data_IF_094528111113
#
_entry.id   IF_094528111113
#
_cell.length_a   1.000
_cell.length_b   1.000
_cell.length_c   1.000
_cell.angle_alpha   90.00
_cell.angle_beta   90.00
_cell.angle_gamma   90.00
#
_symmetry.space_group_name_H-M   'P 1'
#
loop_
_entity.id
_entity.type
_entity.pdbx_description
1 polymer ?
#
# COMPACT_ATOMS: atom_id res chain seq x y z
N UNK A 1 0.00 0.00 -20.87
CA UNK A 1 0.29 0.02 -19.44
C UNK A 1 1.81 -0.11 -19.54
N UNK A 2 2.59 -0.60 -19.85
CA UNK A 2 4.29 -0.80 -20.11
C UNK A 2 4.53 0.70 -20.06
N UNK A 3 4.45 1.73 -20.95
CA UNK A 3 4.70 3.28 -21.20
C UNK A 3 4.21 3.74 -19.60
N UNK A 4 3.01 4.02 -19.34
CA UNK A 4 2.18 4.15 -17.79
C UNK A 4 3.11 3.98 -16.82
N UNK A 5 4.01 2.67 -16.59
CA UNK A 5 4.50 2.25 -15.51
C UNK A 5 5.76 2.88 -15.53
N UNK A 6 6.36 2.69 -16.63
CA UNK A 6 7.50 3.21 -16.95
C UNK A 6 7.48 4.30 -16.60
N UNK A 7 6.71 5.18 -17.14
CA UNK A 7 6.45 7.03 -16.88
C UNK A 7 6.71 6.95 -15.38
N UNK A 8 5.91 6.43 -14.64
CA UNK A 8 5.96 5.95 -13.15
C UNK A 8 7.13 5.86 -12.25
N UNK A 9 7.72 4.99 -13.11
CA UNK A 9 8.80 4.63 -11.94
C UNK A 9 10.08 5.56 -12.41
N UNK A 10 9.62 6.44 -13.40
CA UNK A 10 10.72 7.96 -13.82
C UNK A 10 10.43 8.81 -13.35
N UNK A 11 9.29 9.09 -13.25
CA UNK A 11 9.00 10.78 -12.89
C UNK A 11 8.71 10.94 -11.32
N UNK A 12 7.65 9.72 -10.69
CA UNK A 12 7.84 10.02 -9.29
C UNK A 12 9.23 9.83 -8.31
N UNK A 13 10.21 9.32 -8.68
CA UNK A 13 11.44 9.17 -7.89
C UNK A 13 11.90 10.87 -8.67
N UNK A 14 11.96 11.10 -9.46
CA UNK A 14 12.44 12.43 -9.65
C UNK A 14 11.37 14.10 -9.31
N UNK A 15 10.39 13.64 -9.54
CA UNK A 15 9.20 14.35 -8.63
C UNK A 15 9.90 14.47 -6.64
N UNK A 16 10.04 13.51 -6.49
CA UNK A 16 10.28 13.39 -4.84
C UNK A 16 11.79 14.16 -4.30
N UNK A 17 12.50 13.30 -5.47
CA UNK A 17 14.02 14.28 -5.29
C UNK A 17 13.93 16.52 -5.16
N UNK A 18 13.31 16.25 -6.27
CA UNK A 18 12.66 17.87 -6.38
C UNK A 18 11.80 18.67 -5.56
N UNK A 19 10.73 17.38 -4.81
CA UNK A 19 10.28 18.42 -3.60
C UNK A 19 11.26 18.28 -2.40
N UNK A 20 11.99 17.27 -1.96
CA UNK A 20 13.01 17.01 -0.90
C UNK A 20 14.09 18.21 -1.09
N UNK A 21 14.53 18.48 -2.32
CA UNK A 21 15.51 19.75 -2.42
C UNK A 21 14.64 20.87 -2.14
N UNK A 22 13.88 21.27 -2.73
CA UNK A 22 12.72 22.07 -2.38
C UNK A 22 12.62 22.56 -0.81
N UNK A 23 11.95 21.46 0.18
CA UNK A 23 11.61 21.56 1.24
C UNK A 23 12.81 21.64 2.10
N UNK A 24 14.03 21.21 1.60
CA UNK A 24 15.45 21.40 2.45
C UNK A 24 15.60 22.91 2.14
N UNK A 25 15.19 23.35 0.85
CA UNK A 25 15.78 25.45 0.64
C UNK A 25 14.64 26.09 1.76
N UNK A 26 13.85 25.29 1.66
CA UNK A 26 12.42 26.48 2.53
C UNK A 26 12.45 26.38 3.71
N UNK A 27 12.72 25.05 4.65
CA UNK A 27 12.70 24.40 5.98
C UNK A 27 14.59 24.83 6.50
N UNK A 28 14.94 23.98 5.53
CA UNK A 28 16.50 23.75 6.36
C UNK A 28 16.76 22.53 5.71
N UNK A 29 17.97 21.87 5.41
CA UNK A 29 18.08 20.36 5.45
C UNK A 29 18.03 20.06 6.89
N UNK A 30 18.13 19.97 8.30
CA UNK A 30 18.51 19.67 8.88
C UNK A 30 16.62 19.23 9.35
N UNK A 31 15.87 19.73 9.48
CA UNK A 31 14.26 19.48 9.81
C UNK A 31 13.53 18.49 8.58
N UNK A 32 14.29 19.04 7.49
CA UNK A 32 14.13 18.33 6.51
C UNK A 32 14.01 16.36 6.51
N UNK A 33 15.20 16.21 7.16
CA UNK A 33 15.98 14.76 7.55
C UNK A 33 14.81 14.49 8.85
N UNK A 34 15.16 15.21 9.34
CA UNK A 34 14.07 14.88 10.69
C UNK A 34 12.53 14.29 10.36
N UNK A 35 12.03 15.18 9.39
CA UNK A 35 10.93 15.18 9.03
C UNK A 35 10.62 13.72 8.85
N UNK A 36 12.04 13.24 7.30
CA UNK A 36 11.86 11.93 6.72
C UNK A 36 12.35 10.63 8.10
N UNK A 37 12.97 10.92 8.56
CA UNK A 37 13.10 10.00 9.77
C UNK A 37 11.86 9.79 10.57
N UNK A 38 10.65 10.94 10.93
CA UNK A 38 9.97 10.78 11.78
C UNK A 38 8.83 10.14 11.19
N UNK A 39 8.46 10.33 9.70
CA UNK A 39 7.83 9.61 8.58
C UNK A 39 8.03 7.95 9.06
N UNK A 40 9.43 8.31 8.39
CA UNK A 40 9.94 6.32 8.24
C UNK A 40 9.72 5.69 9.32
N UNK A 41 10.00 6.36 10.85
CA UNK A 41 9.81 5.71 11.86
C UNK A 41 8.34 5.28 12.35
N UNK A 42 7.05 6.14 12.14
CA UNK A 42 5.89 6.09 11.82
C UNK A 42 5.01 5.06 11.00
N UNK A 43 5.63 5.25 10.08
CA UNK A 43 5.59 4.46 9.11
C UNK A 43 5.44 2.95 9.07
N UNK A 44 6.93 2.40 9.77
CA UNK A 44 7.17 1.30 10.12
C UNK A 44 6.36 0.45 11.64
N UNK A 45 6.19 1.56 12.43
CA UNK A 45 5.71 1.67 13.39
C UNK A 45 3.89 0.98 13.35
N UNK A 46 3.04 1.97 11.84
CA UNK A 46 1.84 1.59 12.22
C UNK A 46 1.90 0.05 11.05
N UNK A 47 2.57 0.23 9.82
CA UNK A 47 2.84 -0.83 9.22
C UNK A 47 3.14 -2.52 9.88
N UNK A 48 3.66 -2.15 11.18
CA UNK A 48 3.66 -3.60 12.02
C UNK A 48 2.61 -3.89 13.09
N UNK A 49 1.93 -2.48 13.39
CA UNK A 49 0.15 -2.83 14.22
C UNK A 49 -0.73 -3.30 13.65
N UNK A 50 -0.59 -2.60 11.85
CA UNK A 50 -1.76 -3.28 11.05
C UNK A 50 -1.28 -4.76 10.64
N UNK A 51 -0.11 -5.03 10.63
CA UNK A 51 0.11 -6.18 10.21
C UNK A 51 -0.27 -7.40 11.03
N UNK A 52 0.06 -7.08 12.09
CA UNK A 52 -0.76 -8.14 13.17
C UNK A 52 -1.96 -8.02 13.17
N UNK A 53 -2.96 -6.54 13.23
CA UNK A 53 -4.05 -6.61 13.43
C UNK A 53 -4.80 -7.90 12.36
N UNK A 54 -3.95 -7.63 10.96
CA UNK A 54 -4.82 -7.96 9.81
C UNK A 54 -4.24 -9.84 10.08
N UNK A 55 -2.83 -10.05 10.24
CA UNK A 55 -3.37 -11.68 10.80
C UNK A 55 -3.76 -12.07 11.68
N UNK A 56 -4.01 -11.29 13.08
CA UNK A 56 -4.42 -11.68 13.81
C UNK A 56 -6.50 -11.99 13.38
N UNK A 57 -6.81 -11.35 12.38
CA UNK A 57 -8.24 -11.47 11.94
C UNK A 57 -8.21 -12.38 10.57
N UNK A 58 -7.00 -12.88 10.35
CA UNK A 58 -7.14 -13.81 9.17
C UNK A 58 -7.49 -15.36 9.96
N UNK A 59 -6.25 -15.16 11.05
CA UNK A 59 -6.34 -16.60 11.84
C UNK A 59 -8.27 -16.59 12.96
N UNK A 60 -8.56 -15.79 12.93
CA UNK A 60 -10.30 -15.77 13.25
C UNK A 60 -11.11 -16.02 12.42
N UNK A 61 -10.87 -15.60 10.87
CA UNK A 61 -11.83 -16.13 9.61
C UNK A 61 -11.54 -17.57 9.56
N UNK A 62 -10.19 -17.60 9.31
CA UNK A 62 -9.86 -19.32 9.35
C UNK A 62 -10.67 -19.88 10.59
N UNK A 63 -10.04 -19.97 11.15
CA UNK A 63 -10.88 -20.79 12.74
C UNK A 63 -11.93 -21.35 12.89
N UNK A 64 -12.98 -19.93 12.45
CA UNK A 64 -14.46 -19.76 11.96
C UNK A 64 -15.27 -20.57 10.38
N UNK A 65 -14.41 -21.16 9.92
CA UNK A 65 -14.41 -21.61 8.04
C UNK A 65 -14.67 -20.93 7.12
N UNK A 66 -14.38 -19.60 7.38
CA UNK A 66 -14.56 -18.38 6.40
C UNK A 66 -13.64 -18.29 5.48
N UNK A 67 -13.84 -17.97 4.52
CA UNK A 67 -12.48 -17.45 3.29
C UNK A 67 -12.23 -16.04 3.77
N UNK A 68 -10.98 -15.92 4.11
CA UNK A 68 -10.67 -14.49 4.68
C UNK A 68 -10.08 -13.73 3.27
N UNK A 69 -10.96 -13.20 2.39
CA UNK A 69 -10.29 -12.71 0.99
C UNK A 69 -10.03 -11.40 1.29
N UNK A 70 -10.67 -11.08 2.09
CA UNK A 70 -11.13 -9.24 2.64
C UNK A 70 -9.58 -8.90 3.26
N UNK A 71 -9.53 -9.21 4.29
CA UNK A 71 -8.31 -9.68 5.18
C UNK A 71 -6.71 -9.92 4.21
N UNK A 72 -6.81 -10.64 3.04
CA UNK A 72 -5.77 -10.87 2.28
C UNK A 72 -5.37 -9.78 1.72
N UNK A 73 -6.35 -8.60 0.57
CA UNK A 73 -6.42 -7.36 0.41
C UNK A 73 -6.00 -6.35 1.51
N UNK A 74 -6.48 -6.56 2.57
CA UNK A 74 -5.92 -6.02 3.70
C UNK A 74 -4.09 -6.15 3.68
N UNK A 75 -3.88 -7.10 3.87
CA UNK A 75 -2.25 -7.82 4.22
C UNK A 75 -1.64 -7.25 3.10
N UNK A 76 -1.77 -6.92 2.02
CA UNK A 76 -1.33 -6.48 0.78
C UNK A 76 -1.28 -5.04 0.57
N UNK A 77 -2.51 -4.69 0.78
CA UNK A 77 -2.24 -3.15 1.09
C UNK A 77 -1.03 -2.73 2.42
N UNK A 78 -1.34 -3.24 3.33
CA UNK A 78 -0.33 -2.96 4.14
C UNK A 78 1.06 -3.17 3.74
N UNK A 79 1.29 -4.45 3.47
CA UNK A 79 2.34 -4.62 2.65
C UNK A 79 2.70 -3.78 2.19
N UNK A 80 1.73 -3.28 0.99
CA UNK A 80 2.79 -2.66 -0.24
C UNK A 80 2.77 -0.89 0.64
N UNK A 81 2.11 -0.52 1.19
CA UNK A 81 1.95 0.78 1.99
C UNK A 81 3.38 0.98 2.97
N UNK A 82 3.75 -0.11 3.16
CA UNK A 82 4.87 -0.10 4.65
C UNK A 82 6.35 -0.48 3.24
N UNK A 83 5.97 -0.82 2.51
CA UNK A 83 7.06 -0.71 1.43
C UNK A 83 7.07 0.33 0.68
N UNK A 84 6.29 1.20 0.56
CA UNK A 84 6.80 1.98 -0.25
C UNK A 84 6.84 3.42 0.97
N UNK A 85 6.59 3.65 2.61
CA UNK A 85 7.31 4.01 3.34
C UNK A 85 8.61 3.91 3.70
N UNK A 86 8.92 3.38 3.03
CA UNK A 86 10.43 2.64 3.52
C UNK A 86 11.61 3.32 2.01
N UNK A 87 10.76 4.02 1.23
CA UNK A 87 11.63 4.76 0.16
C UNK A 87 11.03 6.40 0.86
N UNK A 88 12.43 7.26 1.43
CA UNK A 88 11.77 8.29 1.95
C UNK A 88 11.34 9.20 0.91
N UNK A 89 10.08 10.10 0.70
CA UNK A 89 9.66 10.89 -0.12
C UNK A 89 8.20 11.11 0.29
N UNK A 90 7.66 12.76 -0.06
CA UNK A 90 6.63 13.26 0.10
C UNK A 90 5.40 12.48 -0.22
N UNK A 91 5.56 12.17 -1.71
CA UNK A 91 4.08 11.74 -2.63
C UNK A 91 4.18 10.27 -2.04
N UNK A 92 5.14 9.48 -1.94
CA UNK A 92 5.44 7.70 -1.98
C UNK A 92 5.00 7.81 -0.05
N UNK A 93 5.31 8.65 1.31
CA UNK A 93 5.08 8.79 2.51
C UNK A 93 3.30 8.66 2.55
N UNK A 94 2.70 9.64 1.57
CA UNK A 94 1.28 10.27 1.43
C UNK A 94 0.69 8.97 0.64
N UNK A 95 1.24 8.13 -0.08
CA UNK A 95 0.75 7.11 -1.08
C UNK A 95 0.46 6.06 0.15
N UNK A 96 2.45 5.35 1.02
CA UNK A 96 2.27 4.45 1.90
C UNK A 96 1.04 4.90 3.07
N UNK A 97 1.01 5.71 3.69
CA UNK A 97 -0.27 6.24 4.47
C UNK A 97 -1.54 5.89 4.59
N UNK A 98 -2.00 6.17 2.96
CA UNK A 98 -3.06 5.82 2.44
C UNK A 98 -3.16 4.67 2.27
N UNK A 99 -2.54 3.66 2.48
CA UNK A 99 -2.41 2.39 2.45
C UNK A 99 -2.37 1.84 3.11
N UNK A 100 -1.59 2.52 4.64
CA UNK A 100 -1.99 1.78 5.92
C UNK A 100 -3.07 1.73 6.83
N UNK A 101 -3.73 3.26 6.72
CA UNK A 101 -4.96 3.88 6.90
C UNK A 101 -5.92 3.34 6.64
N UNK A 102 -6.50 2.03 7.99
CA UNK A 102 -8.17 1.58 7.50
C UNK A 102 -9.70 2.48 7.26
N UNK A 103 -9.25 3.97 7.32
CA UNK A 103 -10.64 4.06 6.47
C UNK A 103 -10.39 4.70 5.21
N UNK A 104 -8.96 4.89 4.69
CA UNK A 104 -8.68 5.56 3.38
C UNK A 104 -8.49 4.13 2.75
N UNK A 105 -7.99 2.64 3.05
CA UNK A 105 -8.47 1.43 2.86
C UNK A 105 -8.99 0.95 2.73
N UNK A 106 -10.58 1.24 3.59
CA UNK A 106 -11.50 0.52 2.96
C UNK A 106 -12.68 1.55 1.92
N UNK A 107 -11.89 2.37 1.23
CA UNK A 107 -12.39 3.27 0.37
C UNK A 107 -11.58 2.71 -1.13
N UNK A 108 -10.16 2.20 -0.89
CA UNK A 108 -9.31 1.51 -1.83
C UNK A 108 -10.01 0.06 -2.25
N UNK A 109 -10.48 -0.31 -1.24
CA UNK A 109 -10.26 -1.87 -1.07
C UNK A 109 -12.22 -2.51 -2.81
N UNK A 110 -12.80 -1.64 -2.51
CA UNK A 110 -14.04 -1.92 -3.57
C UNK A 110 -12.93 -1.97 -4.62
N UNK A 111 -12.56 -0.82 -5.29
CA UNK A 111 -12.19 -0.45 -6.41
C UNK A 111 -11.19 -1.94 -6.51
N UNK A 112 -10.32 -2.16 -6.00
CA UNK A 112 -9.25 -3.53 -5.90
C UNK A 112 -10.03 -4.98 -5.97
N UNK A 113 -10.94 -4.55 -5.21
CA UNK A 113 -11.85 -6.33 -5.51
C UNK A 113 -12.41 -5.92 -6.79
N UNK A 114 -13.21 -4.82 -7.37
CA UNK A 114 -13.90 -5.19 -8.60
C UNK A 114 -12.85 -5.13 -9.67
N UNK A 115 -11.24 -4.59 -9.70
CA UNK A 115 -10.34 -4.80 -10.72
C UNK A 115 -9.96 -6.26 -10.51
N UNK A 116 -9.97 -7.00 -9.74
CA UNK A 116 -9.26 -8.33 -9.39
C UNK A 116 -10.33 -9.12 -10.12
N UNK A 117 -12.25 -8.99 -9.56
CA UNK A 117 -13.26 -9.72 -9.77
C UNK A 117 -12.98 -9.81 -11.62
N UNK A 118 -13.19 -8.35 -12.53
CA UNK A 118 -13.30 -8.89 -13.94
C UNK A 118 -12.37 -8.91 -14.67
N UNK A 119 -10.75 -9.33 -13.96
CA UNK A 119 -9.83 -9.97 -14.60
C UNK A 119 -10.12 -11.61 -14.42
N UNK A 120 -10.64 -11.70 -12.86
CA UNK A 120 -11.09 -13.57 -12.90
C UNK A 120 -12.26 -13.75 -14.06
N UNK A 121 -13.25 -13.19 -14.02
CA UNK A 121 -14.44 -13.28 -15.02
C UNK A 121 -13.65 -13.40 -16.32
N UNK A 122 -12.51 -12.73 -16.84
CA UNK A 122 -12.36 -12.49 -18.06
C UNK A 122 -11.10 -13.67 -18.25
N UNK A 123 -10.95 -14.30 -17.36
CA UNK A 123 -10.14 -15.66 -17.37
C UNK A 123 -10.92 -16.36 -16.90
N UNK A 124 -11.43 -17.39 -18.31
CA UNK A 124 -12.32 -18.90 -18.21
C UNK A 124 -11.87 -19.81 -17.20
N UNK A 125 -12.22 -19.52 -15.94
CA UNK A 125 -12.15 -20.91 -15.16
C UNK A 125 -13.01 -21.86 -15.66
N UNK A 126 -12.68 -22.91 -16.69
CA UNK A 126 -13.18 -24.14 -16.73
C UNK A 126 -13.59 -25.07 -15.56
N UNK A 127 -14.61 -24.80 -14.98
CA UNK A 127 -15.62 -25.25 -14.21
C UNK A 127 -15.38 -26.83 -14.81
N UNK A 128 -14.30 -27.64 -14.58
CA UNK A 128 -14.30 -28.88 -14.38
C UNK A 128 -15.12 -29.63 -13.31
N UNK A 129 -16.68 -30.00 -14.15
CA UNK A 129 -17.47 -30.73 -13.13
C UNK A 129 -17.08 -31.88 -13.22
N UNK A 130 -16.31 -32.51 -12.20
CA UNK A 130 -16.57 -34.31 -12.12
C UNK A 130 -17.90 -34.48 -11.24
N UNK A 131 -18.26 -34.42 -12.43
CA UNK A 131 -19.62 -36.20 -11.93
C UNK A 131 -18.68 -37.11 -11.21
#
# INVERSE_FOLDING_TARGET
MFRILLALIIVVPALEIWLLITAGKLIGAIPTIILIILTGVLGAWLAKYQGVSALRNAQQKMNSGQMPGDVIIDGLCILIGGVVLLTPGFITDAIGFALLLPPTRNLIKPSIMRAIRNRLDRGQFIVINRR
#
